data_IF_978052688263
#
_entry.id   IF_978052688263
#
_cell.length_a   1.000
_cell.length_b   1.000
_cell.length_c   1.000
_cell.angle_alpha   90.00
_cell.angle_beta   90.00
_cell.angle_gamma   90.00
#
_symmetry.space_group_name_H-M   'P 1'
#
loop_
_entity.id
_entity.type
_entity.pdbx_description
1 polymer ?
#
# COMPACT_ATOMS: atom_id res chain seq x y z
N UNK A 1 11.99 7.31 3.21
CA UNK A 1 12.42 8.10 2.26
C UNK A 1 12.49 7.33 1.21
N UNK A 2 12.54 7.29 -0.48
CA UNK A 2 13.10 6.62 -1.84
C UNK A 2 11.83 6.61 -2.62
N UNK A 3 12.10 6.00 -4.02
CA UNK A 3 11.21 5.73 -4.71
C UNK A 3 10.12 4.22 -4.47
N UNK A 4 8.62 4.28 -4.18
CA UNK A 4 7.59 3.62 -3.82
C UNK A 4 6.96 2.98 -5.10
N UNK A 5 6.25 2.03 -5.11
CA UNK A 5 5.31 1.50 -5.95
C UNK A 5 4.55 0.61 -5.33
N UNK A 6 2.99 0.82 -5.71
CA UNK A 6 2.06 -0.23 -5.65
C UNK A 6 2.64 -1.85 -5.32
N UNK A 7 2.53 -1.99 -4.30
CA UNK A 7 2.77 -3.37 -4.17
C UNK A 7 2.04 -4.81 -5.07
N UNK A 8 2.39 -5.22 -5.80
CA UNK A 8 1.98 -6.32 -6.57
C UNK A 8 1.38 -7.53 -5.87
N UNK A 9 0.34 -7.16 -4.89
CA UNK A 9 0.00 -8.29 -4.03
C UNK A 9 -1.38 -8.03 -3.92
N UNK A 10 -2.33 -9.01 -3.62
CA UNK A 10 -3.86 -8.73 -3.74
C UNK A 10 -4.32 -7.72 -2.11
N UNK A 11 -5.24 -7.04 -2.39
CA UNK A 11 -5.37 -6.07 -1.17
C UNK A 11 -4.21 -5.01 -1.06
N UNK A 12 -3.57 -4.30 -2.37
CA UNK A 12 -3.09 -3.48 -1.87
C UNK A 12 -3.49 -2.04 -2.38
N UNK A 13 -4.29 -2.07 -3.16
CA UNK A 13 -5.52 -1.12 -3.41
C UNK A 13 -6.83 -2.11 -2.52
N UNK A 14 -7.71 -1.05 -1.18
CA UNK A 14 -8.35 -1.31 -0.80
C UNK A 14 -9.50 -0.97 -0.42
N UNK A 15 -10.54 -0.78 -0.39
CA UNK A 15 -12.05 0.60 0.51
C UNK A 15 -12.66 -0.14 1.32
N UNK A 16 -12.91 0.57 2.32
CA UNK A 16 -13.90 -0.12 3.74
C UNK A 16 -14.28 1.18 4.03
N UNK A 17 -14.94 0.22 5.42
CA UNK A 17 -15.95 1.43 6.72
C UNK A 17 -14.74 1.96 8.00
N UNK A 18 -13.75 1.20 7.75
CA UNK A 18 -12.61 1.71 8.82
C UNK A 18 -10.97 1.44 8.64
N UNK A 19 -10.17 1.63 9.01
CA UNK A 19 -8.54 1.77 8.43
C UNK A 19 -8.34 0.36 9.02
N UNK A 20 -7.60 -0.22 7.60
CA UNK A 20 -7.30 -1.78 7.14
C UNK A 20 -8.64 -2.38 6.79
N UNK A 21 -9.80 -2.13 7.02
CA UNK A 21 -10.64 -2.81 6.04
C UNK A 21 -10.51 -2.47 4.62
N UNK A 22 -11.18 -3.74 3.55
CA UNK A 22 -11.14 -3.97 2.47
C UNK A 22 -12.48 -4.56 2.11
N UNK A 23 -13.31 -4.72 3.09
CA UNK A 23 -14.87 -5.12 2.94
C UNK A 23 -15.51 -4.81 2.06
N UNK A 24 -15.69 -3.47 1.59
CA UNK A 24 -16.41 -2.94 0.40
C UNK A 24 -15.90 -2.91 -0.83
N UNK A 25 -14.80 -3.35 -1.32
CA UNK A 25 -13.65 -3.43 -2.37
C UNK A 25 -12.21 -3.83 -2.34
N UNK A 26 -11.56 -4.88 -2.88
CA UNK A 26 -10.53 -4.59 -2.49
C UNK A 26 -9.87 -5.54 -3.99
N UNK A 27 -8.49 -5.27 -4.56
CA UNK A 27 -7.78 -5.62 -5.44
C UNK A 27 -7.44 -7.04 -5.61
N UNK A 28 -8.01 -7.81 -7.00
CA UNK A 28 -7.87 -8.82 -7.12
C UNK A 28 -6.38 -9.19 -7.88
N UNK A 29 -5.52 -10.20 -7.77
CA UNK A 29 -4.87 -10.55 -9.06
C UNK A 29 -5.08 -10.20 -10.59
N UNK A 30 -6.16 -10.29 -11.09
CA UNK A 30 -6.50 -9.93 -12.24
C UNK A 30 -6.85 -8.26 -12.27
N UNK A 31 -6.96 -7.45 -11.02
CA UNK A 31 -6.82 -6.16 -10.89
C UNK A 31 -5.59 -5.83 -11.12
N UNK A 32 -4.52 -6.05 -11.14
CA UNK A 32 -3.18 -5.28 -10.51
C UNK A 32 -2.74 -6.20 -12.53
N UNK A 33 -2.99 -6.80 -12.63
CA UNK A 33 -2.51 -7.36 -14.20
C UNK A 33 -3.56 -6.05 -15.17
N UNK A 34 -5.07 -6.36 -15.02
CA UNK A 34 -6.28 -5.23 -16.07
C UNK A 34 -5.66 -3.91 -15.93
N UNK A 35 -4.69 -3.42 -14.53
CA UNK A 35 -4.72 -1.76 -14.62
C UNK A 35 -2.99 -1.98 -14.11
N UNK A 36 -2.15 -2.32 -14.98
CA UNK A 36 -0.78 -2.27 -14.50
C UNK A 36 -0.50 -1.03 -14.54
N UNK A 37 -0.83 -0.24 -15.52
CA UNK A 37 -0.60 1.30 -16.01
C UNK A 37 -0.44 1.99 -14.39
N UNK A 38 -1.49 1.33 -13.08
CA UNK A 38 -1.15 1.76 -11.97
C UNK A 38 -0.13 1.72 -11.43
N UNK A 39 -0.01 0.12 -11.36
CA UNK A 39 1.26 -0.52 -10.70
C UNK A 39 2.46 -0.02 -10.91
N UNK A 40 2.82 0.36 -11.92
CA UNK A 40 3.90 1.08 -12.54
C UNK A 40 4.31 2.50 -12.41
N UNK A 41 3.47 3.19 -11.64
CA UNK A 41 3.22 4.81 -11.16
C UNK A 41 4.18 4.61 -9.76
N UNK A 42 5.19 5.48 -9.71
CA UNK A 42 5.72 6.18 -8.43
C UNK A 42 5.43 7.07 -7.68
N UNK A 43 5.82 6.83 -6.44
CA UNK A 43 5.86 7.79 -5.40
C UNK A 43 7.18 8.09 -4.76
N UNK A 44 8.21 9.29 -5.07
CA UNK A 44 8.95 9.66 -4.20
C UNK A 44 9.25 10.29 -3.57
N UNK A 45 9.76 10.31 -2.16
CA UNK A 45 9.83 11.07 -1.13
C UNK A 45 11.50 11.45 -0.99
N UNK A 46 11.97 12.67 -1.27
CA UNK A 46 13.34 12.64 -0.72
C UNK A 46 13.91 13.09 -0.02
N UNK A 47 14.87 13.15 0.75
CA UNK A 47 15.61 13.39 1.85
C UNK A 47 15.60 15.04 2.56
N UNK A 48 15.28 16.38 1.21
CA UNK A 48 14.94 17.20 1.53
C UNK A 48 13.52 17.27 1.75
N UNK A 49 12.78 17.11 1.86
CA UNK A 49 11.27 17.19 2.17
C UNK A 49 10.31 16.92 0.85
N UNK A 50 11.19 17.04 -0.48
CA UNK A 50 10.22 17.02 -1.87
C UNK A 50 9.74 15.70 -1.77
N UNK A 51 8.43 16.25 -2.56
CA UNK A 51 7.54 14.84 -3.06
C UNK A 51 7.26 15.20 -4.28
N UNK A 52 7.00 13.78 -5.40
CA UNK A 52 6.86 13.72 -6.89
C UNK A 52 6.09 12.52 -6.83
N UNK A 53 4.81 12.66 -7.59
CA UNK A 53 4.24 11.55 -8.46
C UNK A 53 5.07 11.51 -9.52
N UNK A 54 5.19 9.94 -10.54
CA UNK A 54 5.82 9.82 -11.65
C UNK A 54 5.15 8.83 -12.03
N UNK A 55 4.01 9.11 -13.30
CA UNK A 55 3.13 8.28 -13.48
C UNK A 55 3.44 7.77 -14.96
N UNK A 56 5.00 8.29 -15.80
CA UNK A 56 5.19 7.21 -17.13
C UNK A 56 4.12 8.12 -17.69
N UNK A 57 4.21 7.25 -18.98
CA UNK A 57 3.11 7.49 -20.20
C UNK A 57 1.91 6.85 -20.16
N UNK A 58 1.59 6.11 -19.44
CA UNK A 58 0.18 6.06 -18.92
C UNK A 58 -0.29 5.61 -17.46
N UNK A 59 -1.31 6.07 -17.32
CA UNK A 59 -2.16 5.96 -15.60
C UNK A 59 -3.23 5.13 -15.64
N UNK A 60 -3.82 4.91 -14.61
CA UNK A 60 -5.50 4.20 -14.42
C UNK A 60 -6.56 5.91 -14.52
N UNK A 61 -6.65 5.72 -15.45
CA UNK A 61 -7.80 7.22 -15.50
C UNK A 61 -9.29 6.58 -15.14
N UNK A 62 -10.21 7.27 -14.35
CA UNK A 62 -11.95 7.08 -14.24
C UNK A 62 -12.21 8.17 -15.33
N UNK A 63 -13.94 7.60 -15.84
CA UNK A 63 -14.85 9.00 -16.31
C UNK A 63 -15.02 10.50 -15.65
N UNK A 64 -14.18 10.46 -14.59
CA UNK A 64 -14.60 11.96 -13.78
C UNK A 64 -13.08 12.71 -14.59
N UNK A 65 -12.24 12.12 -15.43
CA UNK A 65 -11.09 12.26 -15.59
C UNK A 65 -10.95 12.64 -17.18
N UNK A 66 -12.13 12.43 -17.59
CA UNK A 66 -12.75 12.97 -19.28
C UNK A 66 -12.69 11.35 -20.34
N UNK A 67 -12.67 10.38 -19.18
CA UNK A 67 -12.68 9.29 -20.33
C UNK A 67 -14.23 8.38 -20.47
N UNK A 68 -14.24 7.66 -21.22
CA UNK A 68 -15.77 7.32 -21.41
C UNK A 68 -15.85 5.76 -20.56
N UNK A 69 -14.92 5.37 -20.03
CA UNK A 69 -15.16 4.31 -18.98
C UNK A 69 -13.50 4.02 -18.27
N UNK A 70 -13.61 3.39 -17.69
CA UNK A 70 -12.00 3.45 -16.72
C UNK A 70 -11.35 2.64 -17.55
N UNK A 71 -9.90 2.83 -17.61
CA UNK A 71 -8.73 2.65 -19.02
C UNK A 71 -7.68 3.36 -18.56
N UNK A 72 -6.27 2.58 -18.75
CA UNK A 72 -5.00 3.59 -19.34
C UNK A 72 -5.00 4.49 -20.23
N UNK A 73 -4.45 5.18 -19.52
CA UNK A 73 -4.24 6.23 -20.52
C UNK A 73 -3.26 7.48 -20.17
N UNK A 74 -3.07 8.74 -21.36
CA UNK A 74 -2.24 9.35 -20.65
C UNK A 74 -2.78 10.10 -19.65
N UNK A 75 -1.60 10.52 -18.54
CA UNK A 75 -1.92 10.98 -17.34
C UNK A 75 -2.48 12.60 -17.55
N UNK A 76 -3.81 12.92 -16.75
CA UNK A 76 -4.38 13.85 -17.34
C UNK A 76 -4.02 15.17 -15.63
N UNK A 77 -4.21 16.55 -16.35
CA UNK A 77 -3.49 17.06 -15.39
C UNK A 77 -4.68 17.97 -14.02
N UNK A 78 -4.41 18.22 -12.78
CA UNK A 78 -3.29 18.01 -12.31
C UNK A 78 -2.70 17.01 -11.35
N UNK A 79 -3.16 15.71 -11.82
CA UNK A 79 -2.72 14.31 -11.31
C UNK A 79 -1.96 14.06 -12.37
N UNK A 80 -0.83 14.20 -13.10
CA UNK A 80 0.18 13.73 -13.38
C UNK A 80 1.51 13.89 -12.97
N UNK A 81 2.72 13.77 -13.44
CA UNK A 81 3.60 14.40 -12.84
C UNK A 81 4.00 15.06 -12.04
N UNK A 82 2.79 15.18 -10.72
CA UNK A 82 3.03 16.35 -9.92
C UNK A 82 3.43 16.39 -8.55
N UNK A 83 4.37 17.40 -8.51
CA UNK A 83 5.45 17.87 -7.86
C UNK A 83 4.62 18.43 -6.55
N UNK A 84 5.63 18.55 -5.19
CA UNK A 84 5.16 19.61 -4.26
C UNK A 84 6.07 18.64 -2.80
N UNK A 85 5.47 18.82 -1.48
CA UNK A 85 6.45 18.18 -0.69
C UNK A 85 5.40 17.67 0.54
N UNK A 86 6.27 16.81 1.10
CA UNK A 86 6.10 15.51 2.36
C UNK A 86 6.41 16.03 3.68
N UNK A 87 5.69 16.37 4.54
CA UNK A 87 5.83 15.97 6.40
C UNK A 87 5.72 14.95 6.46
N UNK A 88 6.27 14.03 7.73
CA UNK A 88 6.02 13.01 8.56
C UNK A 88 6.11 13.68 10.16
N UNK A 89 4.79 13.26 10.80
CA UNK A 89 4.86 13.11 12.37
C UNK A 89 4.90 11.69 12.37
N UNK A 90 5.96 11.61 13.55
CA UNK A 90 5.70 10.23 13.45
C UNK A 90 5.58 9.90 14.66
N UNK A 91 5.13 10.32 15.69
CA UNK A 91 3.88 10.72 16.89
C UNK A 91 2.72 9.91 16.69
N UNK A 92 1.76 10.57 15.64
CA UNK A 92 0.94 10.57 15.06
C UNK A 92 0.43 9.40 14.19
N UNK A 93 1.82 9.10 13.38
CA UNK A 93 1.69 8.07 12.21
C UNK A 93 1.04 9.32 10.87
N UNK A 94 1.47 10.17 10.44
CA UNK A 94 0.52 11.03 9.80
C UNK A 94 1.93 11.81 8.96
N UNK A 95 1.44 11.42 7.48
CA UNK A 95 1.83 11.92 6.17
C UNK A 95 1.39 12.68 5.58
N UNK A 96 1.51 14.35 5.73
CA UNK A 96 0.64 15.69 4.59
C UNK A 96 1.84 15.04 3.67
N UNK A 97 1.32 15.44 2.23
CA UNK A 97 1.55 16.03 1.25
C UNK A 97 0.94 17.50 1.16
N UNK A 98 1.51 18.59 0.24
CA UNK A 98 1.48 19.73 -0.04
C UNK A 98 1.84 19.62 -1.38
N UNK A 99 1.13 19.87 -2.03
CA UNK A 99 1.13 20.47 -4.32
C UNK A 99 -0.34 19.70 -4.57
N UNK A 100 -0.37 20.96 -5.79
CA UNK A 100 -1.01 20.44 -6.43
C UNK A 100 -1.05 19.37 -7.20
N UNK A 101 -2.45 18.28 -7.32
CA UNK A 101 -2.27 17.02 -7.78
C UNK A 101 -1.25 16.07 -7.06
N UNK A 102 -0.31 16.34 -6.46
CA UNK A 102 0.20 15.08 -5.22
C UNK A 102 -0.51 14.09 -4.58
N UNK A 103 -0.69 12.86 -4.81
CA UNK A 103 -0.97 11.83 -4.43
C UNK A 103 -0.72 10.79 -3.90
N UNK A 104 -0.98 9.77 -2.73
CA UNK A 104 -0.46 8.18 -3.24
C UNK A 104 -1.86 7.50 -3.61
N UNK A 105 -1.82 6.14 -4.36
CA UNK A 105 -2.58 5.82 -5.05
C UNK A 105 -3.48 6.29 -5.69
N UNK A 106 -4.98 6.39 -5.45
CA UNK A 106 -5.94 6.90 -6.98
C UNK A 106 -6.17 8.38 -6.39
N UNK A 107 -5.95 9.38 -7.80
CA UNK A 107 -5.71 10.78 -7.48
C UNK A 107 -7.61 11.51 -7.25
N UNK A 108 -8.51 10.52 -7.28
CA UNK A 108 -9.91 11.10 -6.83
C UNK A 108 -9.94 11.41 -5.20
N UNK A 109 -9.05 10.41 -4.28
CA UNK A 109 -8.84 10.38 -2.89
C UNK A 109 -8.85 11.67 -1.95
N UNK A 110 -9.80 12.46 -1.38
CA UNK A 110 -9.30 13.44 -0.91
C UNK A 110 -9.46 13.21 0.92
N UNK A 111 -8.98 13.72 1.26
CA UNK A 111 -9.74 14.11 3.18
C UNK A 111 -10.86 14.26 2.97
N UNK A 112 -11.92 13.57 3.21
CA UNK A 112 -13.36 13.80 3.88
C UNK A 112 -14.40 13.89 2.43
N UNK A 113 -13.95 13.75 1.41
CA UNK A 113 -14.55 13.37 -0.01
C UNK A 113 -14.16 13.02 -1.34
N UNK A 114 -14.30 12.89 -2.18
CA UNK A 114 -13.58 12.08 -3.41
C UNK A 114 -13.88 13.28 -4.28
N UNK A 115 -13.11 13.12 -5.81
CA UNK A 115 -13.49 13.75 -7.35
C UNK A 115 -14.59 13.30 -7.96
N UNK A 116 -15.12 13.51 -8.59
CA UNK A 116 -15.08 15.39 -8.87
C UNK A 116 -16.11 16.08 -7.72
N UNK A 117 -16.59 15.51 -7.04
CA UNK A 117 -18.24 16.07 -5.54
C UNK A 117 -16.94 16.81 -4.91
N UNK A 118 -15.98 16.47 -4.37
CA UNK A 118 -15.24 17.31 -3.57
C UNK A 118 -14.03 18.53 -4.74
N UNK A 119 -13.48 19.53 -3.94
CA UNK A 119 -12.83 20.30 -5.11
C UNK A 119 -10.79 20.29 -4.37
N UNK A 120 -10.09 19.94 -5.27
CA UNK A 120 -8.75 19.86 -5.08
C UNK A 120 -7.88 21.16 -4.45
N UNK A 121 -7.85 20.52 -3.23
CA UNK A 121 -7.17 21.62 -2.56
C UNK A 121 -5.40 21.52 -2.29
N UNK A 122 -4.70 20.33 -3.03
CA UNK A 122 -3.25 20.16 -3.02
C UNK A 122 -2.67 20.09 -1.65
N UNK A 123 -3.50 19.18 -0.24
CA UNK A 123 -3.33 19.23 0.46
C UNK A 123 -3.69 17.56 0.92
N UNK A 124 -3.18 16.44 1.35
CA UNK A 124 -3.91 15.30 1.79
C UNK A 124 -3.21 14.87 2.65
N UNK A 125 -3.59 14.06 3.91
CA UNK A 125 -2.96 13.33 5.14
C UNK A 125 -3.32 12.26 5.25
N UNK A 126 -2.54 11.11 5.14
CA UNK A 126 -2.54 9.50 5.21
C UNK A 126 -2.11 9.57 6.99
N UNK A 127 -2.70 7.83 7.37
CA UNK A 127 -2.36 7.43 8.26
C UNK A 127 -1.35 6.63 7.51
N UNK A 128 0.29 6.49 7.97
CA UNK A 128 0.72 5.29 7.21
C UNK A 128 1.74 4.39 8.97
N UNK A 129 2.27 3.39 8.28
CA UNK A 129 2.68 2.90 8.60
C UNK A 129 3.85 1.85 8.40
N UNK A 130 4.54 1.00 9.08
CA UNK A 130 5.55 0.51 7.57
C UNK A 130 5.87 -0.54 8.22
N UNK A 131 6.39 -1.90 7.34
CA UNK A 131 6.66 -3.49 7.99
C UNK A 131 8.22 -2.64 9.21
N UNK A 132 8.10 -4.06 9.52
CA UNK A 132 10.10 -3.88 10.82
C UNK A 132 11.09 -3.56 9.78
N UNK A 133 11.24 -4.12 8.19
CA UNK A 133 12.12 -3.95 7.37
C UNK A 133 12.24 -2.17 6.66
N UNK A 134 10.90 -1.63 7.27
CA UNK A 134 11.16 -0.29 6.58
C UNK A 134 11.17 -0.37 4.64
N UNK A 135 10.08 -1.47 4.18
CA UNK A 135 10.05 -1.68 2.49
C UNK A 135 8.78 -1.81 2.16
N UNK A 136 8.28 -2.02 3.23
CA UNK A 136 6.39 -1.93 2.75
C UNK A 136 6.36 -0.29 3.27
N UNK A 137 5.42 0.55 3.29
CA UNK A 137 4.49 1.21 3.83
C UNK A 137 2.68 0.86 3.27
N UNK A 138 1.91 1.15 4.34
CA UNK A 138 0.44 0.98 4.23
C UNK A 138 -0.13 2.53 4.74
N UNK A 139 -0.49 3.15 3.69
CA UNK A 139 -1.31 4.27 3.61
C UNK A 139 -2.58 4.07 3.52
N UNK A 140 -3.87 5.07 4.98
CA UNK A 140 -4.97 4.87 5.00
C UNK A 140 -5.26 6.69 4.35
N UNK A 141 -6.34 6.60 3.78
CA UNK A 141 -6.80 7.86 3.66
C UNK A 141 -8.27 8.07 4.20
N UNK A 142 -8.68 9.09 5.04
CA UNK A 142 -10.06 9.17 5.19
C UNK A 142 -11.16 9.81 4.27
N UNK A 143 -11.52 9.44 3.23
CA UNK A 143 -12.61 10.00 2.31
C UNK A 143 -14.20 10.35 2.56
N UNK A 144 -14.62 10.43 4.32
CA UNK A 144 -15.39 10.42 4.78
C UNK A 144 -16.33 9.51 4.98
N UNK A 145 -16.89 8.86 4.05
CA UNK A 145 -17.81 7.40 3.81
C UNK A 145 -16.99 6.45 4.49
N UNK A 146 -15.88 6.20 4.62
CA UNK A 146 -14.74 5.43 4.97
C UNK A 146 -13.14 5.37 4.81
N UNK A 147 -12.39 4.81 4.37
CA UNK A 147 -11.18 4.62 4.48
C UNK A 147 -10.77 3.92 2.94
N UNK A 148 -10.13 4.02 2.03
CA UNK A 148 -8.93 3.70 1.49
C UNK A 148 -7.52 3.81 1.90
N UNK A 149 -7.13 2.41 1.17
CA UNK A 149 -5.93 1.35 1.57
C UNK A 149 -4.96 1.26 0.66
N UNK A 150 -3.66 2.29 0.56
CA UNK A 150 -2.97 1.87 -0.36
C UNK A 150 -1.54 0.66 0.13
N UNK A 151 -1.09 0.11 0.01
CA UNK A 151 0.07 -0.84 0.15
C UNK A 151 1.36 -0.76 -0.94
N UNK A 152 2.14 0.12 -0.44
CA UNK A 152 3.76 0.13 -1.34
C UNK A 152 4.64 -0.28 -0.90
N UNK A 153 5.74 -0.95 -1.86
CA UNK A 153 6.59 -1.43 -1.65
C UNK A 153 7.95 -0.62 -2.27
N UNK A 154 8.73 -0.38 -1.38
CA UNK A 154 10.04 0.39 -1.54
C UNK A 154 11.43 -0.15 -2.86
N UNK A 155 11.39 1.02 -3.93
CA UNK A 155 11.72 0.63 -4.86
C UNK A 155 13.40 -0.71 -5.16
N UNK A 156 13.89 -1.44 -5.30
CA UNK A 156 14.96 -2.39 -5.16
C UNK A 156 14.67 -3.32 -3.98
N UNK A 157 13.84 -3.32 -3.22
CA UNK A 157 13.86 -4.03 -2.43
C UNK A 157 12.29 -5.00 -2.72
N UNK A 158 12.54 -6.86 -2.50
CA UNK A 158 11.72 -7.41 -2.91
C UNK A 158 10.39 -7.33 -1.29
N UNK A 159 9.19 -7.34 -1.55
CA UNK A 159 8.34 -7.20 -0.70
C UNK A 159 8.93 -9.11 0.45
N UNK A 160 8.91 -8.34 1.06
CA UNK A 160 9.27 -9.78 2.50
C UNK A 160 8.02 -10.14 2.01
N UNK A 161 8.07 -11.42 2.18
CA UNK A 161 6.83 -12.63 2.73
C UNK A 161 6.12 -11.59 3.65
N UNK A 162 4.42 -11.38 3.65
CA UNK A 162 4.27 -11.02 4.91
C UNK A 162 4.18 -11.91 5.92
N UNK A 163 5.45 -12.10 6.62
CA UNK A 163 5.37 -13.31 8.01
C UNK A 163 5.08 -12.51 9.05
N UNK A 164 3.76 -13.23 9.57
CA UNK A 164 3.57 -12.89 10.84
C UNK A 164 4.06 -14.03 11.40
N UNK A 165 5.56 -13.18 11.85
CA UNK A 165 6.43 -14.06 13.07
C UNK A 165 5.66 -14.56 13.80
N UNK A 166 5.15 -16.38 14.01
CA UNK A 166 5.04 -16.55 14.85
C UNK A 166 5.87 -17.08 15.88
N UNK A 167 6.33 -17.03 16.89
CA UNK A 167 7.13 -17.50 17.41
C UNK A 167 6.62 -18.90 18.37
N UNK A 168 6.75 -19.63 18.50
CA UNK A 168 6.32 -21.03 19.54
C UNK A 168 7.54 -21.45 20.50
N UNK A 169 7.50 -21.06 21.73
CA UNK A 169 8.41 -21.08 22.94
C UNK A 169 7.96 -23.05 23.52
N UNK A 170 8.25 -23.73 23.31
CA UNK A 170 7.84 -24.92 23.68
C UNK A 170 8.92 -25.24 24.58
N UNK A 171 8.15 -25.53 26.27
CA UNK A 171 8.71 -26.08 27.38
C UNK A 171 9.04 -27.29 27.20
N UNK A 172 10.16 -27.77 26.83
CA UNK A 172 10.59 -29.31 27.35
C UNK A 172 11.43 -29.70 28.46
N UNK A 173 11.16 -29.19 29.72
CA UNK A 173 11.91 -29.30 30.80
C UNK A 173 11.11 -30.78 31.58
N UNK A 174 9.97 -31.25 31.17
CA UNK A 174 9.60 -32.62 31.62
C UNK A 174 9.90 -33.82 30.36
N UNK A 175 10.89 -33.45 29.44
CA UNK A 175 11.05 -34.18 28.36
C UNK A 175 11.80 -35.16 28.55
N UNK A 176 12.19 -36.12 29.07
CA UNK A 176 12.95 -37.37 29.20
C UNK A 176 13.77 -37.90 28.40
N UNK A 177 13.47 -37.69 27.24
CA UNK A 177 13.47 -38.53 26.15
C UNK A 177 14.99 -37.94 25.25
N UNK A 178 15.28 -38.96 24.48
CA UNK A 178 16.34 -38.19 23.52
C UNK A 178 16.42 -37.31 22.33
N UNK A 179 16.43 -36.24 22.25
CA UNK A 179 15.84 -35.49 20.91
C UNK A 179 17.02 -35.79 19.76
N UNK A 180 16.65 -37.00 18.84
CA UNK A 180 17.90 -37.22 17.57
C UNK A 180 17.96 -36.38 16.53
N UNK A 181 16.39 -35.63 16.40
CA UNK A 181 16.32 -35.47 14.95
C UNK A 181 15.49 -34.05 14.79
N UNK A 182 15.33 -33.62 15.82
CA UNK A 182 14.77 -32.18 16.12
C UNK A 182 13.54 -32.06 16.63
N UNK A 183 12.74 -31.29 16.95
CA UNK A 183 11.21 -30.81 17.37
C UNK A 183 10.89 -30.35 16.24
N UNK A 184 9.52 -30.66 15.58
CA UNK A 184 8.96 -30.23 14.47
C UNK A 184 7.24 -29.81 14.87
N UNK A 185 7.57 -28.52 14.32
CA UNK A 185 5.92 -27.96 14.71
C UNK A 185 5.05 -28.64 13.43
N UNK A 186 3.72 -29.37 13.55
CA UNK A 186 2.75 -29.74 12.56
C UNK A 186 1.29 -28.85 12.52
N UNK A 187 1.24 -28.22 11.33
CA UNK A 187 -0.07 -27.69 11.57
C UNK A 187 -0.85 -27.46 9.76
N UNK A 188 -1.72 -27.43 9.83
CA UNK A 188 -2.28 -26.61 8.09
C UNK A 188 -1.74 -25.75 7.55
N UNK A 189 -0.88 -25.20 8.19
CA UNK A 189 0.74 -24.52 7.37
C UNK A 189 1.59 -25.35 6.75
N UNK A 190 1.87 -25.97 7.05
CA UNK A 190 2.61 -27.03 6.61
C UNK A 190 2.52 -28.42 6.05
N UNK A 191 0.81 -28.59 5.68
CA UNK A 191 -0.11 -29.56 5.34
C UNK A 191 0.07 -30.71 6.31
N UNK A 192 0.54 -30.48 7.69
CA UNK A 192 0.69 -31.50 8.56
C UNK A 192 1.75 -32.94 7.70
N UNK A 193 3.26 -32.06 7.59
CA UNK A 193 4.15 -32.78 7.63
C UNK A 193 5.20 -32.41 8.65
N UNK A 194 5.75 -34.05 9.04
CA UNK A 194 6.05 -33.74 10.23
C UNK A 194 7.77 -33.32 10.31
N UNK A 195 8.47 -33.52 9.25
CA UNK A 195 9.59 -33.12 8.67
C UNK A 195 9.74 -32.46 6.69
N UNK A 196 8.86 -32.15 6.34
CA UNK A 196 9.14 -30.96 5.67
C UNK A 196 9.87 -30.09 5.96
N UNK A 197 11.06 -29.10 5.42
CA UNK A 197 11.89 -28.56 5.07
C UNK A 197 10.82 -26.98 4.10
#
# INVERSE_FOLDING_TARGET
EGVWYLAEQEGALAVGPNVGDGSWWSSSSADITGRACLWDDSVTFSANGDFANGMGAETWLEPWQGVAAEECGAPVAPHNDATGTWSYDAGAGELTLTGMGTHIGLPKVLNGEELPAATETGVRTYMVSFSPDGNTMTADINFGPGYWRFVYQKSGTTAGPSTNDISFNVDMSDYTGTINTGVYINGTFNGWCGDCN
#
